data_IF_921428399761
#
_entry.id   IF_921428399761
#
_cell.length_a   1.000
_cell.length_b   1.000
_cell.length_c   1.000
_cell.angle_alpha   90.00
_cell.angle_beta   90.00
_cell.angle_gamma   90.00
#
_symmetry.space_group_name_H-M   'P 1'
#
loop_
_entity.id
_entity.type
_entity.pdbx_description
1 polymer ?
#
# COMPACT_ATOMS: atom_id res chain seq x y z
N UNK A 1 -5.12 -8.38 -5.40
CA UNK A 1 -4.34 -6.93 -5.55
C UNK A 1 -2.95 -8.04 -5.73
N UNK A 2 -2.09 -7.34 -5.94
CA UNK A 2 -0.74 -7.56 -6.52
C UNK A 2 0.38 -7.47 -5.04
N UNK A 3 1.02 -8.28 -4.81
CA UNK A 3 2.42 -7.84 -3.75
C UNK A 3 3.62 -7.66 -4.71
N UNK A 4 4.08 -6.76 -4.70
CA UNK A 4 5.81 -6.51 -5.59
C UNK A 4 6.67 -6.39 -3.99
N UNK A 5 8.02 -7.08 -4.24
CA UNK A 5 8.93 -7.22 -3.36
C UNK A 5 9.90 -6.22 -3.27
N UNK A 6 10.11 -5.60 -1.84
CA UNK A 6 11.37 -4.43 -1.81
C UNK A 6 11.24 -3.53 -2.84
N UNK A 7 12.21 -2.87 -2.93
CA UNK A 7 12.11 -2.07 -3.70
C UNK A 7 11.30 -1.57 -5.24
N UNK A 8 11.35 -2.90 -6.02
CA UNK A 8 11.02 -2.67 -7.26
C UNK A 8 8.91 -2.57 -6.94
N UNK A 9 8.61 -2.13 -5.68
CA UNK A 9 7.28 -1.67 -5.55
C UNK A 9 7.30 -0.78 -4.76
N UNK A 10 8.39 0.40 -4.86
CA UNK A 10 8.35 2.02 -4.48
C UNK A 10 7.56 2.75 -5.83
N UNK A 11 7.87 2.43 -6.54
CA UNK A 11 6.68 2.81 -7.99
C UNK A 11 4.78 2.20 -8.08
N UNK A 12 5.00 1.35 -7.15
CA UNK A 12 3.48 0.65 -7.66
C UNK A 12 2.49 1.68 -6.15
N UNK A 13 2.29 2.65 -6.49
CA UNK A 13 1.52 3.82 -6.31
C UNK A 13 0.69 4.40 -7.56
N UNK A 14 -0.55 4.69 -7.20
CA UNK A 14 -1.25 5.42 -8.06
C UNK A 14 -0.93 7.16 -7.82
N UNK A 15 -0.33 7.35 -6.88
CA UNK A 15 0.07 8.63 -6.05
C UNK A 15 1.28 8.77 -6.04
N UNK A 16 2.39 9.45 -5.12
CA UNK A 16 3.35 9.83 -4.77
C UNK A 16 4.16 8.03 -4.92
N UNK A 17 5.83 7.96 -4.98
CA UNK A 17 6.75 6.93 -4.58
C UNK A 17 6.80 6.43 -3.56
N UNK A 18 6.70 5.62 -2.84
CA UNK A 18 7.00 5.24 -1.38
C UNK A 18 8.56 5.27 -1.02
N UNK A 19 9.01 5.75 -0.03
CA UNK A 19 10.31 6.03 0.58
C UNK A 19 10.94 4.22 0.54
N UNK A 20 12.14 4.33 0.43
CA UNK A 20 12.50 3.10 0.79
C UNK A 20 13.32 2.42 1.77
N UNK A 21 12.99 3.36 2.64
CA UNK A 21 12.89 3.92 4.24
C UNK A 21 12.40 4.25 4.97
N UNK A 22 11.49 4.20 5.97
CA UNK A 22 11.14 5.21 6.69
C UNK A 22 11.21 4.93 8.74
N UNK A 23 10.93 5.54 9.82
CA UNK A 23 10.91 5.51 10.72
C UNK A 23 10.37 4.57 11.52
N UNK A 24 10.36 3.29 12.21
CA UNK A 24 9.79 2.44 13.01
C UNK A 24 8.27 2.81 13.83
N UNK A 25 7.04 2.58 13.97
CA UNK A 25 5.60 3.39 14.45
C UNK A 25 5.79 3.08 15.29
N UNK A 26 6.81 1.88 16.13
CA UNK A 26 7.05 1.25 17.20
C UNK A 26 8.10 1.94 18.40
N UNK A 27 9.49 1.58 17.89
CA UNK A 27 10.54 2.10 18.50
C UNK A 27 11.14 3.31 17.44
N UNK A 28 10.63 4.16 16.80
CA UNK A 28 11.50 5.25 15.74
C UNK A 28 12.74 4.63 15.33
N UNK A 29 13.19 3.59 15.43
CA UNK A 29 13.99 2.85 14.81
C UNK A 29 14.06 2.71 13.02
N UNK A 30 15.04 2.17 12.65
CA UNK A 30 15.15 2.28 10.88
C UNK A 30 14.80 1.18 10.11
N UNK A 31 13.43 1.49 9.32
CA UNK A 31 13.01 0.22 8.90
C UNK A 31 12.78 0.25 7.71
N UNK A 32 13.13 -0.56 6.68
CA UNK A 32 13.17 -0.79 5.24
C UNK A 32 12.51 -1.58 4.61
N UNK A 33 11.88 -1.07 3.17
CA UNK A 33 10.82 -1.57 2.38
C UNK A 33 10.96 -3.10 2.19
N UNK A 34 9.54 -3.90 2.89
CA UNK A 34 9.78 -5.37 2.65
C UNK A 34 8.88 -5.59 1.41
N UNK A 35 8.06 -5.10 0.86
CA UNK A 35 7.18 -5.30 0.04
C UNK A 35 5.83 -3.78 0.06
N UNK A 36 4.96 -4.52 -1.33
CA UNK A 36 3.87 -2.85 -1.98
C UNK A 36 2.65 -3.95 -2.35
N UNK A 37 1.75 -3.53 -1.37
CA UNK A 37 0.61 -4.20 -1.47
C UNK A 37 -0.02 -2.71 -2.86
N UNK A 38 -0.32 -3.39 -3.74
CA UNK A 38 -1.15 -2.26 -4.91
C UNK A 38 -2.02 -2.92 -5.94
N UNK A 39 -2.47 -1.91 -6.44
CA UNK A 39 -3.97 -2.69 -7.62
C UNK A 39 -3.41 -2.95 -9.10
N UNK A 40 -3.17 -3.92 -9.67
CA UNK A 40 -3.16 -3.84 -10.80
C UNK A 40 -2.30 -2.85 -11.96
N UNK A 41 -1.28 -1.83 -11.21
CA UNK A 41 -0.78 -1.08 -11.76
C UNK A 41 0.22 -1.43 -13.23
N UNK A 42 0.70 -2.82 -12.88
CA UNK A 42 1.25 -3.25 -14.18
C UNK A 42 0.34 -3.49 -15.43
N UNK A 43 -0.58 -3.34 -15.32
CA UNK A 43 -2.08 -3.96 -16.13
C UNK A 43 -2.18 -2.62 -17.53
N UNK A 44 -2.46 -2.97 -18.17
CA UNK A 44 -2.94 -1.68 -19.29
C UNK A 44 -4.54 -1.88 -18.40
N UNK A 45 -5.28 -0.56 -18.16
CA UNK A 45 -6.28 -0.23 -17.10
C UNK A 45 -7.71 0.05 -18.12
N UNK A 46 -8.35 -1.65 -18.57
CA UNK A 46 -9.08 -1.82 -19.60
C UNK A 46 -10.64 -1.29 -18.97
N UNK A 47 -11.41 -0.26 -19.12
CA UNK A 47 -12.48 0.02 -19.33
C UNK A 47 -13.43 -0.47 -19.61
N UNK A 48 -15.05 -0.93 -18.46
CA UNK A 48 -14.81 -0.01 -17.33
C UNK A 48 -14.02 -0.97 -16.76
N UNK A 49 -13.72 -0.48 -15.44
CA UNK A 49 -12.90 -0.87 -14.41
C UNK A 49 -13.41 -2.31 -13.34
N UNK A 50 -13.56 -3.22 -13.83
CA UNK A 50 -14.68 -4.73 -13.54
C UNK A 50 -13.65 -4.89 -12.54
N UNK A 51 -13.82 -4.17 -11.45
CA UNK A 51 -13.76 -4.67 -10.05
C UNK A 51 -12.73 -5.59 -9.35
N UNK A 52 -12.24 -6.44 -9.99
CA UNK A 52 -10.82 -7.27 -9.79
C UNK A 52 -9.57 -6.64 -9.52
N UNK A 53 -9.47 -6.68 -7.74
CA UNK A 53 -8.05 -6.30 -7.84
C UNK A 53 -8.29 -5.31 -6.29
N UNK A 54 -8.98 -4.20 -5.84
CA UNK A 54 -8.39 -3.52 -4.43
C UNK A 54 -7.71 -3.83 -3.11
N UNK A 55 -6.58 -3.44 -2.96
CA UNK A 55 -5.66 -3.83 -1.65
C UNK A 55 -6.70 -4.08 -0.42
N UNK A 56 -7.73 -3.37 0.08
CA UNK A 56 -8.00 -3.81 0.70
C UNK A 56 -10.10 -4.00 0.55
N UNK A 57 -10.19 -5.35 1.49
CA UNK A 57 -11.56 -5.82 1.07
C UNK A 57 -12.25 -5.43 2.77
N UNK A 58 -11.62 -4.29 3.12
CA UNK A 58 -12.06 -3.91 4.68
C UNK A 58 -13.87 -3.60 4.81
N UNK A 59 -14.31 -2.95 4.05
CA UNK A 59 -15.98 -2.58 3.91
C UNK A 59 -16.36 -2.89 2.83
N UNK A 60 -17.78 -2.35 2.67
CA UNK A 60 -18.46 -2.24 1.23
C UNK A 60 -18.10 -1.02 1.18
N UNK A 61 -17.66 -1.09 -0.55
CA UNK A 61 -17.31 0.28 -1.19
C UNK A 61 -18.79 1.43 -0.98
N UNK A 62 -18.57 2.73 -0.99
CA UNK A 62 -19.79 3.62 -0.81
C UNK A 62 -19.83 4.02 0.46
N UNK A 63 -18.94 4.30 1.35
CA UNK A 63 -19.47 4.61 3.06
C UNK A 63 -20.12 5.55 3.05
N UNK A 64 -20.85 5.36 4.07
CA UNK A 64 -22.33 6.51 4.44
C UNK A 64 -21.87 7.11 5.31
N UNK A 65 -21.04 8.15 4.89
CA UNK A 65 -20.39 9.45 6.06
C UNK A 65 -18.92 9.43 7.01
N UNK A 66 -18.79 7.98 7.34
CA UNK A 66 -17.20 7.74 7.80
C UNK A 66 -16.12 7.78 7.43
N UNK A 67 -15.11 8.12 7.87
CA UNK A 67 -13.86 7.95 6.95
C UNK A 67 -13.47 6.47 6.82
N UNK A 68 -13.03 6.47 5.87
CA UNK A 68 -12.57 5.11 5.53
C UNK A 68 -11.38 5.05 4.32
N UNK A 69 -10.51 4.15 4.74
CA UNK A 69 -9.23 3.93 3.52
C UNK A 69 -10.14 3.53 1.94
N UNK A 70 -9.57 4.49 1.21
CA UNK A 70 -10.12 4.21 0.03
C UNK A 70 -9.91 2.73 -0.52
N UNK A 71 -10.82 2.60 -1.39
CA UNK A 71 -10.83 1.22 -1.47
C UNK A 71 -9.47 0.80 -2.58
N UNK A 72 -9.70 1.51 -4.02
CA UNK A 72 -8.24 2.28 -4.84
C UNK A 72 -6.84 2.81 -3.86
N UNK A 73 -5.68 1.86 -3.68
CA UNK A 73 -5.06 2.30 -2.76
C UNK A 73 -3.80 1.41 -3.26
N UNK A 74 -2.77 2.07 -2.71
CA UNK A 74 -1.82 1.24 -2.16
C UNK A 74 -1.16 1.25 -0.96
N UNK A 75 -0.32 0.18 -0.53
CA UNK A 75 -0.24 0.13 0.92
C UNK A 75 1.35 -0.57 1.11
N UNK A 76 2.62 0.47 1.59
CA UNK A 76 3.66 -0.40 1.51
C UNK A 76 4.43 -0.58 2.76
N UNK A 77 4.86 -2.08 3.19
CA UNK A 77 4.84 -2.81 4.41
C UNK A 77 6.83 -2.18 4.54
N UNK A 78 7.12 -2.11 5.62
CA UNK A 78 8.82 -1.58 6.18
C UNK A 78 8.37 -2.78 7.36
N UNK A 79 9.84 -3.27 7.23
CA UNK A 79 10.03 -3.73 8.58
C UNK A 79 11.34 -3.40 9.14
N UNK A 80 11.40 -2.98 10.60
CA UNK A 80 12.19 -2.68 11.16
C UNK A 80 13.35 -3.56 11.83
N UNK A 81 14.11 -3.00 11.57
CA UNK A 81 16.06 -3.82 11.76
C UNK A 81 15.95 -4.03 13.33
N UNK A 82 15.36 -3.28 14.71
CA UNK A 82 15.97 -3.06 15.52
C UNK A 82 15.09 -4.13 16.51
N UNK A 83 13.56 -3.67 16.26
CA UNK A 83 12.71 -4.49 16.92
C UNK A 83 11.65 -5.55 16.21
N UNK A 84 12.00 -5.58 14.46
CA UNK A 84 11.54 -6.59 13.67
C UNK A 84 9.98 -6.01 13.28
N UNK A 85 9.03 -5.35 14.03
CA UNK A 85 7.85 -4.97 13.70
C UNK A 85 7.62 -4.15 12.64
N UNK A 86 6.20 -4.56 12.00
CA UNK A 86 6.39 -3.36 10.61
C UNK A 86 5.44 -2.30 10.79
N UNK A 87 5.81 -1.56 10.06
CA UNK A 87 5.67 -0.03 9.88
C UNK A 87 4.76 -0.09 8.29
N UNK A 88 3.77 0.49 8.07
CA UNK A 88 2.90 1.00 7.19
C UNK A 88 2.50 2.24 6.32
N UNK A 89 2.94 2.53 4.99
CA UNK A 89 2.87 3.92 4.85
C UNK A 89 1.69 3.78 3.60
N UNK A 90 0.46 4.35 3.64
CA UNK A 90 -0.39 4.14 2.44
C UNK A 90 -1.01 5.26 1.80
N UNK A 91 -0.89 5.58 0.66
CA UNK A 91 -1.40 6.14 -0.31
C UNK A 91 -2.45 5.49 -0.79
N UNK A 92 -3.72 7.06 -1.13
CA UNK A 92 -5.02 6.60 -1.65
C UNK A 92 -5.45 7.92 -2.63
N UNK A 93 -5.82 7.83 -3.81
CA UNK A 93 -5.90 8.43 -4.88
C UNK A 93 -7.18 9.23 -4.69
#
# INVERSE_FOLDING_TARGET
>A
MKVTLGKKGLKKSWQTEFPAKTKCVHCKGDSRIGFVAHEGIDEEVIFPRDFIQFVSDLHENKGKGNLWLHDCCAVAIYFCKDCLEATALYNQG
#
